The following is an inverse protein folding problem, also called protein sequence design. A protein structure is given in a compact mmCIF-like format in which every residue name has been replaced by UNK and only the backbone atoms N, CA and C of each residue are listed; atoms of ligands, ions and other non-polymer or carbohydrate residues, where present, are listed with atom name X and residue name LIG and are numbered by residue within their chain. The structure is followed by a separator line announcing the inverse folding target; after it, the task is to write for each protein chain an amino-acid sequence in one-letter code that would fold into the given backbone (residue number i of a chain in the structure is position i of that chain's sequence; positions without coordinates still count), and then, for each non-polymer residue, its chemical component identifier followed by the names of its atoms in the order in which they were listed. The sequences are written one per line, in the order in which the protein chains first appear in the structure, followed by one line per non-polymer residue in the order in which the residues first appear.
data_IF_979722469832
#
_entry.id   IF_979722469832
#
_cell.length_a   1.000
_cell.length_b   1.000
_cell.length_c   1.000
_cell.angle_alpha   90.00
_cell.angle_beta   90.00
_cell.angle_gamma   90.00
#
_symmetry.space_group_name_H-M   'P 1'
#
loop_
_entity.id
_entity.type
_entity.pdbx_description
1 polymer ?
#
# COMPACT_ATOMS: atom_id res chain seq x y z
N UNK A 1 -39.91 -69.58 62.07
CA UNK A 1 -40.41 -70.86 61.56
C UNK A 1 -39.44 -70.95 60.81
N UNK A 2 -38.24 -71.99 60.44
CA UNK A 2 -37.36 -72.72 59.98
C UNK A 2 -36.06 -72.09 59.34
N UNK A 3 -35.04 -72.40 60.07
CA UNK A 3 -33.87 -73.67 59.46
C UNK A 3 -33.56 -73.06 57.80
N UNK A 4 -32.71 -73.09 58.07
CA UNK A 4 -30.92 -73.64 58.26
C UNK A 4 -30.33 -74.32 57.28
N UNK A 5 -29.42 -73.94 56.72
CA UNK A 5 -28.31 -74.27 56.15
C UNK A 5 -27.16 -74.18 56.27
N UNK A 6 -26.18 -74.76 57.16
CA UNK A 6 -24.76 -74.42 57.23
C UNK A 6 -24.00 -75.20 56.26
N UNK A 7 -23.60 -74.75 55.66
CA UNK A 7 -22.41 -76.04 54.77
C UNK A 7 -21.09 -75.94 55.05
N UNK A 8 -20.91 -76.48 55.57
CA UNK A 8 -19.08 -76.48 56.11
C UNK A 8 -18.48 -77.13 54.93
N UNK A 9 -17.42 -75.59 54.66
CA UNK A 9 -16.47 -75.83 53.61
C UNK A 9 -15.07 -76.55 54.52
N UNK A 10 -14.88 -77.76 53.97
CA UNK A 10 -13.15 -78.27 54.23
C UNK A 10 -12.24 -77.38 54.17
N UNK A 11 -11.00 -77.42 54.87
CA UNK A 11 -10.18 -76.75 54.85
C UNK A 11 -9.32 -76.83 53.75
N UNK A 12 -9.33 -77.39 52.75
CA UNK A 12 -8.52 -78.00 51.08
C UNK A 12 -9.31 -77.42 50.12
N UNK A 13 -10.04 -76.68 50.56
CA UNK A 13 -11.00 -75.81 48.86
C UNK A 13 -10.70 -75.04 48.89
N UNK A 14 -10.27 -74.45 50.52
CA UNK A 14 -9.92 -72.53 50.39
C UNK A 14 -8.25 -72.79 49.86
N UNK A 15 -7.60 -73.71 50.71
CA UNK A 15 -6.24 -73.43 50.33
C UNK A 15 -6.03 -73.69 48.28
N UNK A 16 -7.01 -74.09 47.57
CA UNK A 16 -6.27 -74.52 46.38
C UNK A 16 -7.07 -73.23 45.68
N UNK A 17 -8.26 -72.54 46.49
CA UNK A 17 -9.02 -71.34 45.72
C UNK A 17 -7.27 -69.82 45.92
N UNK A 18 -7.22 -70.21 47.07
CA UNK A 18 -6.10 -69.27 47.26
C UNK A 18 -4.75 -69.05 46.14
N UNK A 19 -4.59 -70.02 45.76
CA UNK A 19 -2.93 -70.41 45.25
C UNK A 19 -3.84 -70.16 43.70
N UNK A 20 -4.95 -70.36 43.10
CA UNK A 20 -5.43 -69.98 41.72
C UNK A 20 -5.30 -68.45 41.41
N UNK A 21 -5.95 -67.95 42.20
CA UNK A 21 -6.06 -65.94 42.90
C UNK A 21 -4.81 -66.14 42.44
N UNK A 22 -3.65 -66.65 43.28
CA UNK A 22 -1.95 -65.55 43.30
C UNK A 22 -1.66 -66.10 41.75
N UNK A 23 -1.99 -67.31 41.47
CA UNK A 23 -1.06 -67.48 39.66
C UNK A 23 -1.76 -66.27 38.89
N UNK A 24 -3.28 -66.35 38.70
CA UNK A 24 -3.69 -64.75 37.85
C UNK A 24 -3.35 -63.96 38.34
N UNK A 25 -3.26 -63.19 39.41
CA UNK A 25 -2.41 -61.57 39.46
C UNK A 25 -1.41 -61.75 39.33
N UNK A 26 -0.28 -62.37 39.37
CA UNK A 26 1.25 -62.20 38.90
C UNK A 26 0.83 -62.38 37.25
N UNK A 27 0.29 -63.10 36.67
CA UNK A 27 0.33 -63.38 35.40
C UNK A 27 -0.27 -62.05 34.65
N UNK A 28 -1.22 -61.43 35.44
CA UNK A 28 -1.84 -60.33 34.35
C UNK A 28 -1.24 -58.73 34.91
N UNK A 29 -0.37 -58.52 35.84
CA UNK A 29 0.25 -57.78 36.34
C UNK A 29 1.74 -57.57 35.11
N UNK A 30 2.20 -58.75 34.92
CA UNK A 30 3.70 -59.01 34.23
C UNK A 30 3.57 -58.34 32.59
N UNK A 31 1.86 -58.99 32.24
CA UNK A 31 1.32 -58.33 31.12
C UNK A 31 1.31 -57.04 30.90
N UNK A 32 0.21 -56.48 31.99
CA UNK A 32 0.00 -55.05 31.78
C UNK A 32 1.32 -53.78 31.83
N UNK A 33 2.53 -54.34 32.65
CA UNK A 33 3.51 -53.35 33.09
C UNK A 33 4.33 -53.45 31.98
N UNK A 34 4.34 -54.58 30.85
CA UNK A 34 5.13 -54.25 29.25
C UNK A 34 4.31 -54.05 28.17
N UNK A 35 2.96 -53.85 28.20
CA UNK A 35 2.39 -52.98 27.34
C UNK A 35 2.18 -51.80 27.91
N UNK A 36 2.40 -51.21 28.93
CA UNK A 36 2.20 -49.88 28.85
C UNK A 36 3.55 -49.08 28.73
N UNK A 37 4.78 -49.32 28.84
CA UNK A 37 5.95 -48.69 28.64
C UNK A 37 6.03 -48.64 27.15
N UNK A 38 5.78 -49.41 26.29
CA UNK A 38 5.47 -49.27 24.78
C UNK A 38 4.57 -48.15 23.94
N UNK A 39 3.54 -48.10 25.28
CA UNK A 39 1.84 -47.54 24.75
C UNK A 39 2.80 -46.21 25.26
N UNK A 40 3.32 -45.88 26.24
CA UNK A 40 2.96 -44.28 26.67
C UNK A 40 4.22 -43.63 25.34
N UNK A 41 5.12 -44.42 25.25
CA UNK A 41 6.63 -43.74 24.13
C UNK A 41 5.80 -43.63 22.61
N UNK A 42 5.18 -44.97 22.24
CA UNK A 42 4.20 -44.29 20.76
C UNK A 42 3.33 -43.27 20.91
N UNK A 43 2.47 -42.82 22.39
CA UNK A 43 1.77 -42.27 22.69
C UNK A 43 2.35 -40.59 22.51
N UNK A 44 3.47 -40.68 23.32
CA UNK A 44 4.38 -39.36 23.35
C UNK A 44 4.67 -38.79 22.00
N UNK A 45 5.36 -40.14 21.43
CA UNK A 45 5.68 -39.68 20.43
C UNK A 45 5.03 -39.37 18.45
N UNK A 46 3.85 -39.82 19.13
CA UNK A 46 2.19 -39.30 18.27
C UNK A 46 1.97 -38.05 18.82
N UNK A 47 2.03 -37.21 19.82
CA UNK A 47 1.93 -36.30 20.58
C UNK A 47 2.52 -35.10 19.91
N UNK A 48 3.52 -35.43 20.06
CA UNK A 48 5.05 -34.75 19.81
C UNK A 48 4.89 -34.42 18.17
N UNK A 49 4.71 -34.93 17.63
CA UNK A 49 4.40 -35.29 16.12
C UNK A 49 3.17 -34.21 15.64
N UNK A 50 2.07 -34.48 16.46
CA UNK A 50 0.51 -33.95 16.34
C UNK A 50 1.41 -32.23 16.75
N UNK A 51 1.80 -32.20 17.58
CA UNK A 51 2.27 -30.43 18.21
C UNK A 51 3.19 -29.83 16.98
N UNK A 52 4.02 -30.49 16.35
CA UNK A 52 4.97 -30.33 15.55
C UNK A 52 4.07 -29.69 14.11
N UNK A 53 3.08 -30.87 13.70
CA UNK A 53 2.00 -30.37 12.75
C UNK A 53 1.20 -29.16 12.32
N UNK A 54 0.82 -29.18 14.04
CA UNK A 54 -0.14 -27.93 14.15
C UNK A 54 0.89 -26.78 14.61
N UNK A 55 2.20 -26.68 14.47
CA UNK A 55 2.92 -25.37 14.43
C UNK A 55 3.05 -25.63 13.18
N UNK A 56 3.37 -26.21 12.23
CA UNK A 56 4.02 -26.09 10.75
C UNK A 56 2.46 -25.44 9.75
N UNK A 57 1.40 -25.68 10.84
CA UNK A 57 0.10 -24.91 9.64
C UNK A 57 -0.74 -23.66 10.20
N UNK A 58 -0.40 -23.78 11.77
CA UNK A 58 -0.38 -22.02 12.12
C UNK A 58 0.68 -21.10 11.53
N UNK A 59 1.68 -21.63 10.51
CA UNK A 59 2.40 -20.40 9.97
C UNK A 59 1.87 -19.64 8.66
N UNK A 60 0.69 -20.47 7.86
CA UNK A 60 0.09 -19.29 7.01
C UNK A 60 -1.14 -18.23 7.46
N UNK A 61 0.12 -17.31 7.74
CA UNK A 61 -0.92 -15.94 7.95
C UNK A 61 -1.30 -15.67 6.51
N UNK A 62 -2.46 -15.23 6.86
CA UNK A 62 -3.34 -14.22 5.39
C UNK A 62 -2.63 -13.35 5.02
N UNK A 63 -1.84 -13.42 4.12
CA UNK A 63 -0.87 -12.26 3.21
C UNK A 63 -2.50 -10.61 3.83
N UNK A 64 -1.75 -9.40 3.82
CA UNK A 64 -2.89 -8.60 4.04
C UNK A 64 -3.12 -7.83 2.56
N UNK A 65 -4.28 -8.26 1.68
CA UNK A 65 -4.45 -7.31 0.55
C UNK A 65 -3.75 -5.88 0.56
N UNK A 66 -3.26 -5.44 -0.47
CA UNK A 66 -2.31 -3.77 -0.28
C UNK A 66 -3.94 -3.43 -0.77
N UNK A 67 -3.99 -2.03 -0.71
CA UNK A 67 -4.70 -1.13 -1.19
C UNK A 67 -4.37 -0.27 -2.01
N UNK A 68 -4.92 0.13 -3.27
CA UNK A 68 -4.32 1.15 -4.13
C UNK A 68 -5.11 2.56 -4.28
N UNK A 69 -4.09 3.48 -4.30
CA UNK A 69 -4.96 4.75 -4.58
C UNK A 69 -4.70 5.27 -5.60
N UNK A 70 -5.15 6.07 -6.62
CA UNK A 70 -5.17 7.12 -7.78
C UNK A 70 -5.63 8.82 -7.48
N UNK A 71 -4.76 9.61 -7.48
CA UNK A 71 -4.88 10.91 -8.19
C UNK A 71 -6.23 10.71 -8.94
N UNK A 72 -6.94 11.32 -8.92
CA UNK A 72 -8.12 11.54 -9.43
C UNK A 72 -8.13 12.86 -10.43
N UNK A 73 -8.19 13.18 -11.51
CA UNK A 73 -8.46 14.11 -12.24
C UNK A 73 -10.06 14.81 -12.38
N UNK A 74 -10.37 15.83 -12.00
CA UNK A 74 -11.88 16.55 -12.03
C UNK A 74 -12.44 15.76 -13.29
N UNK A 75 -13.40 15.38 -14.07
CA UNK A 75 -13.84 15.28 -14.86
C UNK A 75 -13.60 16.52 -16.16
N UNK A 76 -13.30 16.20 -16.70
CA UNK A 76 -12.34 17.04 -18.10
C UNK A 76 -13.78 17.32 -18.69
N UNK A 77 -14.14 18.66 -18.37
CA UNK A 77 -15.06 19.63 -19.46
C UNK A 77 -14.27 19.14 -20.71
N UNK A 78 -14.87 18.73 -21.70
CA UNK A 78 -13.91 18.54 -23.35
C UNK A 78 -13.44 19.59 -23.30
N UNK A 79 -12.47 19.50 -24.23
CA UNK A 79 -11.84 20.63 -24.75
C UNK A 79 -12.22 21.86 -24.64
N UNK A 80 -12.24 22.61 -24.26
CA UNK A 80 -12.64 24.50 -24.38
C UNK A 80 -12.37 24.87 -25.57
N UNK A 81 -13.32 24.92 -26.80
CA UNK A 81 -12.78 25.26 -27.77
C UNK A 81 -12.11 26.79 -27.58
N UNK A 82 -10.98 26.86 -27.43
CA UNK A 82 -10.73 28.72 -27.47
C UNK A 82 -10.58 28.82 -28.92
N UNK A 83 -11.35 30.19 -29.33
CA UNK A 83 -11.42 30.70 -30.86
C UNK A 83 -10.02 31.24 -31.16
N UNK A 84 -9.17 31.45 -30.34
CA UNK A 84 -7.95 32.54 -30.42
C UNK A 84 -6.54 31.40 -29.36
N UNK A 85 -6.42 29.96 -29.53
CA UNK A 85 -5.00 29.48 -29.40
C UNK A 85 -3.81 30.12 -29.25
N UNK A 86 -3.09 30.06 -28.02
CA UNK A 86 -1.23 30.65 -28.24
C UNK A 86 -0.92 29.21 -29.43
N UNK A 87 -0.29 30.08 -30.21
CA UNK A 87 0.21 29.34 -31.81
C UNK A 87 1.86 28.66 -30.98
N UNK A 88 1.45 27.93 -29.94
CA UNK A 88 2.37 26.93 -29.56
C UNK A 88 2.05 26.04 -29.21
N UNK A 89 2.96 25.00 -29.49
CA UNK A 89 3.12 23.67 -29.38
C UNK A 89 4.06 23.18 -27.84
N UNK A 90 3.12 23.21 -27.02
CA UNK A 90 3.54 22.34 -25.48
C UNK A 90 3.63 21.39 -25.69
N UNK A 91 5.45 20.69 -24.89
CA UNK A 91 5.43 19.13 -24.88
C UNK A 91 5.10 19.14 -23.46
N UNK A 92 4.39 17.94 -22.28
CA UNK A 92 4.91 18.09 -20.98
C UNK A 92 6.08 16.99 -20.92
N UNK A 93 7.10 17.25 -19.81
CA UNK A 93 8.17 16.31 -19.66
C UNK A 93 7.93 15.68 -18.53
N UNK A 94 9.00 15.29 -17.74
CA UNK A 94 9.32 14.17 -16.96
C UNK A 94 9.00 15.21 -15.27
N UNK A 95 8.46 14.68 -14.68
CA UNK A 95 8.61 15.43 -12.90
C UNK A 95 9.66 14.33 -12.90
N UNK A 96 10.56 14.81 -12.47
CA UNK A 96 11.67 14.56 -11.76
C UNK A 96 11.39 14.56 -10.04
N UNK A 97 12.16 13.66 -8.77
CA UNK A 97 11.81 13.41 -7.71
C UNK A 97 12.92 12.90 -6.80
N UNK A 98 12.96 12.72 -5.44
CA UNK A 98 13.58 11.85 -4.39
C UNK A 98 12.91 10.34 -5.01
N UNK A 99 14.24 9.63 -4.36
CA UNK A 99 13.69 8.15 -5.09
C UNK A 99 12.59 7.64 -4.20
N UNK A 100 11.93 8.40 -3.20
CA UNK A 100 11.27 7.74 -2.07
C UNK A 100 9.60 7.97 -2.77
N UNK A 101 9.62 9.36 -3.71
CA UNK A 101 8.38 9.41 -4.57
C UNK A 101 8.41 8.93 -5.83
N UNK A 102 9.00 8.08 -6.29
CA UNK A 102 8.97 7.29 -7.37
C UNK A 102 9.05 6.07 -7.31
N UNK A 103 8.46 5.82 -6.32
CA UNK A 103 8.05 4.10 -5.72
C UNK A 103 6.44 4.64 -6.01
N UNK A 104 5.69 3.42 -6.02
CA UNK A 104 4.29 3.01 -5.13
C UNK A 104 3.89 3.25 -4.06
N UNK A 105 4.71 3.59 -2.93
CA UNK A 105 4.15 3.34 -1.78
C UNK A 105 4.08 5.42 -1.63
N UNK A 106 3.06 4.72 -0.32
CA UNK A 106 2.29 6.20 0.34
C UNK A 106 3.21 6.93 1.28
N UNK A 107 3.46 7.73 0.93
CA UNK A 107 5.07 8.20 2.25
C UNK A 107 4.40 9.20 3.57
N UNK A 108 4.45 8.91 4.86
CA UNK A 108 4.14 9.77 5.45
C UNK A 108 5.48 10.28 6.82
N UNK A 109 5.55 11.02 7.18
CA UNK A 109 5.81 11.54 8.55
C UNK A 109 5.37 11.77 9.63
N UNK A 110 5.82 11.51 10.10
CA UNK A 110 5.22 11.26 12.32
C UNK A 110 5.88 12.89 12.43
N UNK A 111 6.59 14.03 11.83
CA UNK A 111 7.15 15.40 12.43
C UNK A 111 8.20 14.97 12.27
N UNK A 112 8.92 16.45 12.39
CA UNK A 112 10.54 16.61 12.32
C UNK A 112 11.01 15.71 10.71
N UNK A 113 12.03 15.25 10.78
CA UNK A 113 12.96 14.81 10.09
C UNK A 113 12.87 13.35 9.26
N UNK A 114 12.21 12.24 10.13
CA UNK A 114 11.85 10.79 9.81
C UNK A 114 10.70 10.98 9.19
N UNK A 115 10.86 10.14 7.88
CA UNK A 115 9.58 9.39 7.05
C UNK A 115 9.61 7.86 6.80
N UNK A 116 8.35 7.76 6.55
CA UNK A 116 8.24 6.45 6.30
C UNK A 116 7.12 5.45 5.24
N UNK A 117 7.19 5.18 4.91
CA UNK A 117 6.13 4.53 3.72
C UNK A 117 5.38 3.13 4.35
N UNK A 118 3.99 3.47 3.50
CA UNK A 118 2.74 2.49 3.91
C UNK A 118 3.15 1.09 3.26
N UNK A 119 3.45 -0.21 4.15
CA UNK A 119 3.84 -1.72 3.79
C UNK A 119 2.44 -1.57 2.38
N UNK A 120 1.37 -1.43 3.13
CA UNK A 120 0.19 -2.20 2.49
C UNK A 120 -0.77 -0.99 1.33
N UNK A 121 -0.48 0.23 1.75
CA UNK A 121 -1.11 1.11 0.98
C UNK A 121 -0.13 2.02 0.32
N UNK A 122 -0.90 1.82 -1.63
CA UNK A 122 -0.01 2.12 -2.62
C UNK A 122 -0.66 3.10 -3.51
N UNK A 123 -0.03 3.77 -4.09
CA UNK A 123 -0.38 4.03 -5.03
C UNK A 123 -0.50 3.22 -6.55
N UNK A 124 -1.52 3.58 -7.53
CA UNK A 124 -1.74 2.67 -8.36
C UNK A 124 -0.35 2.87 -9.68
N UNK A 125 0.29 4.12 -9.28
CA UNK A 125 1.45 4.74 -10.26
C UNK A 125 2.36 5.31 -9.54
N UNK A 126 3.36 5.43 -9.50
CA UNK A 126 4.18 6.72 -8.98
C UNK A 126 3.68 7.95 -9.03
N UNK A 127 4.07 8.86 -8.17
CA UNK A 127 3.06 10.16 -7.57
C UNK A 127 3.67 11.23 -8.95
N UNK A 128 5.02 10.88 -9.41
CA UNK A 128 5.50 11.57 -10.58
C UNK A 128 4.88 11.11 -12.21
N UNK A 129 4.66 9.90 -12.41
CA UNK A 129 3.50 10.01 -13.15
C UNK A 129 2.15 9.95 -13.42
N UNK A 130 1.49 9.68 -12.35
CA UNK A 130 -0.18 10.51 -12.19
C UNK A 130 0.33 12.16 -12.29
N UNK A 131 0.93 12.80 -11.50
CA UNK A 131 1.06 14.35 -11.67
C UNK A 131 1.22 14.64 -13.31
N UNK A 132 2.00 14.20 -13.89
CA UNK A 132 2.67 14.67 -15.26
C UNK A 132 1.24 14.00 -16.13
N UNK A 133 0.55 13.22 -15.83
CA UNK A 133 -0.98 12.75 -16.91
C UNK A 133 -1.83 13.87 -16.54
N UNK A 134 -1.74 14.01 -15.35
CA UNK A 134 -3.51 14.90 -14.89
C UNK A 134 -2.35 16.61 -15.19
N UNK A 135 -1.24 16.46 -15.36
CA UNK A 135 -0.86 18.00 -16.35
C UNK A 135 -1.10 17.80 -17.54
N UNK A 136 -0.89 16.83 -18.29
CA UNK A 136 -1.03 16.43 -19.61
C UNK A 136 -2.66 17.30 -20.27
N UNK A 137 -3.37 16.34 -19.08
CA UNK A 137 -5.18 16.34 -19.26
C UNK A 137 -5.28 17.93 -19.07
N UNK A 138 -5.02 18.55 -18.04
CA UNK A 138 -5.37 19.66 -17.65
C UNK A 138 -5.18 20.96 -18.81
N UNK A 139 -3.86 20.84 -19.18
CA UNK A 139 -3.03 21.71 -20.28
C UNK A 139 -3.86 21.37 -21.61
N UNK A 140 -4.54 19.71 -21.62
CA UNK A 140 -5.26 19.67 -23.07
C UNK A 140 -6.82 20.55 -22.93
N UNK A 141 -7.42 20.13 -21.70
CA UNK A 141 -8.60 20.29 -21.39
C UNK A 141 -8.37 22.33 -21.59
N UNK A 142 -7.78 23.19 -21.31
CA UNK A 142 -7.75 24.14 -21.45
C UNK A 142 -7.95 25.04 -22.87
N UNK A 143 -7.68 24.21 -23.75
CA UNK A 143 -7.57 24.92 -25.18
C UNK A 143 -6.95 26.10 -25.25
N UNK A 144 -6.02 26.24 -24.76
CA UNK A 144 -5.14 27.88 -24.58
C UNK A 144 -3.99 27.44 -25.47
N UNK A 145 -3.57 26.42 -25.63
CA UNK A 145 -2.19 26.15 -26.53
C UNK A 145 -2.81 25.20 -28.15
N UNK A 146 -1.99 25.59 -29.23
CA UNK A 146 -2.50 25.16 -30.32
C UNK A 146 -2.10 23.96 -30.49
N UNK A 147 -1.27 23.35 -29.30
CA UNK A 147 -1.52 21.73 -29.00
C UNK A 147 -0.29 21.26 -27.70
N UNK A 148 -0.76 20.20 -27.21
CA UNK A 148 -0.33 20.02 -25.85
C UNK A 148 -0.18 18.46 -25.94
N UNK A 149 1.54 17.90 -26.49
CA UNK A 149 1.84 16.54 -25.84
C UNK A 149 2.97 16.11 -24.86
N UNK A 150 2.82 14.90 -25.27
CA UNK A 150 4.09 14.37 -24.26
C UNK A 150 5.41 14.67 -25.17
N UNK A 151 6.39 14.43 -24.10
CA UNK A 151 7.98 14.76 -24.82
C UNK A 151 8.12 13.74 -25.32
N UNK A 152 7.85 12.54 -25.22
CA UNK A 152 7.86 11.15 -26.18
C UNK A 152 7.15 11.10 -27.16
N UNK A 153 6.25 12.26 -27.67
CA UNK A 153 5.45 12.14 -29.33
C UNK A 153 6.13 12.06 -30.09
N UNK A 154 6.33 12.03 -31.25
CA UNK A 154 7.26 12.56 -32.55
C UNK A 154 6.66 13.57 -33.06
N UNK A 155 6.26 14.46 -31.79
CA UNK A 155 5.58 15.97 -32.34
C UNK A 155 7.13 17.13 -32.07
N UNK A 156 7.24 18.04 -32.82
CA UNK A 156 7.76 18.87 -32.50
C UNK A 156 7.32 20.25 -31.75
N UNK A 157 7.77 20.22 -30.41
CA UNK A 157 7.25 21.26 -29.76
C UNK A 157 8.01 22.45 -29.73
N UNK A 158 7.08 23.88 -29.33
CA UNK A 158 8.17 25.07 -29.24
C UNK A 158 8.74 24.96 -27.89
N UNK A 159 7.68 25.00 -26.49
CA UNK A 159 8.31 24.76 -25.17
C UNK A 159 8.23 23.62 -24.85
N UNK A 160 9.10 23.40 -23.59
CA UNK A 160 8.93 22.09 -22.94
C UNK A 160 8.34 22.51 -21.26
N UNK A 161 7.73 21.68 -20.50
CA UNK A 161 7.23 22.27 -19.28
C UNK A 161 7.66 20.45 -19.02
N UNK A 162 8.12 20.78 -17.91
CA UNK A 162 9.00 19.68 -16.63
C UNK A 162 9.00 20.48 -14.92
N UNK A 163 9.38 19.10 -14.13
CA UNK A 163 9.39 20.20 -13.09
C UNK A 163 10.37 19.13 -12.30
N UNK A 164 10.13 19.47 -10.70
CA UNK A 164 10.85 18.75 -9.68
C UNK A 164 9.76 18.58 -8.62
N UNK A 165 9.52 16.70 -8.11
CA UNK A 165 8.61 17.03 -6.70
C UNK A 165 9.14 17.10 -6.02
N UNK A 166 9.34 17.94 -4.92
CA UNK A 166 10.46 17.98 -3.72
C UNK A 166 9.74 17.31 -2.61
N UNK A 167 8.24 17.26 -2.18
CA UNK A 167 7.52 16.54 -1.04
C UNK A 167 5.70 16.18 -1.58
N UNK A 168 6.31 15.48 -1.36
CA UNK A 168 4.60 14.44 -1.55
C UNK A 168 3.97 13.28 -0.48
N UNK A 169 3.46 13.85 0.43
CA UNK A 169 3.91 13.06 1.73
C UNK A 169 2.19 13.62 2.53
N UNK A 170 2.07 12.68 3.55
CA UNK A 170 1.52 12.50 4.55
C UNK A 170 2.16 13.58 5.71
N UNK A 171 1.41 14.49 6.46
CA UNK A 171 2.39 15.14 7.85
C UNK A 171 1.59 14.88 9.06
N UNK A 172 1.73 14.00 10.34
CA UNK A 172 1.01 13.53 10.86
C UNK A 172 1.03 15.02 11.87
N UNK A 173 -0.23 15.35 12.71
CA UNK A 173 -0.59 16.02 13.50
C UNK A 173 -1.63 16.55 13.57
N UNK A 174 -2.32 17.07 14.27
CA UNK A 174 -3.98 18.08 14.20
C UNK A 174 -3.99 19.26 13.55
N UNK A 175 -4.52 19.60 12.92
CA UNK A 175 -4.95 18.08 11.74
C UNK A 175 -3.89 17.42 11.01
N UNK A 176 -4.12 16.41 10.32
CA UNK A 176 -2.94 15.25 9.63
C UNK A 176 -3.25 16.33 8.41
N UNK A 177 -2.09 16.77 7.24
CA UNK A 177 -2.35 17.55 6.31
C UNK A 177 -1.35 16.44 5.26
N UNK A 178 -2.01 16.61 3.88
CA UNK A 178 -1.41 16.17 2.84
C UNK A 178 -0.59 17.29 2.14
N UNK A 179 0.91 17.17 2.46
CA UNK A 179 1.75 18.34 2.19
C UNK A 179 2.46 18.08 0.12
N UNK A 180 2.51 19.25 -0.36
CA UNK A 180 3.23 18.88 -1.79
C UNK A 180 3.59 20.03 -1.84
N UNK A 181 4.51 20.13 -2.47
CA UNK A 181 6.11 20.86 -2.80
C UNK A 181 6.53 20.74 -3.83
N UNK A 182 6.31 21.52 -5.22
CA UNK A 182 6.59 21.02 -6.55
C UNK A 182 7.44 22.33 -6.76
N UNK A 183 7.93 22.24 -8.54
CA UNK A 183 8.59 23.13 -8.89
C UNK A 183 8.67 22.66 -10.46
N UNK A 184 7.66 23.68 -11.30
CA UNK A 184 7.77 23.86 -12.23
C UNK A 184 8.51 24.74 -13.52
N UNK A 185 9.33 24.50 -14.70
CA UNK A 185 9.88 25.47 -15.24
C UNK A 185 9.51 24.91 -16.70
N UNK A 186 9.81 26.17 -17.62
CA UNK A 186 9.46 25.97 -18.75
C UNK A 186 10.46 26.99 -19.23
N UNK A 187 10.93 25.36 -20.78
CA UNK A 187 12.15 25.76 -20.93
C UNK A 187 11.89 26.31 -23.08
N UNK A 188 12.43 26.81 -23.76
CA UNK A 188 12.23 27.16 -24.87
C UNK A 188 13.21 26.11 -25.29
N UNK A 189 12.41 25.61 -26.16
CA UNK A 189 13.37 24.35 -27.01
C UNK A 189 14.40 24.83 -28.19
N UNK A 190 14.46 25.57 -28.59
CA UNK A 190 14.79 26.05 -29.72
C UNK A 190 16.35 26.73 -29.44
N UNK A 191 15.79 27.62 -27.97
CA UNK A 191 17.56 28.34 -27.02
C UNK A 191 17.93 27.36 -26.40
N UNK A 192 16.72 25.99 -25.77
CA UNK A 192 17.36 25.90 -24.33
C UNK A 192 17.50 26.47 -23.50
N UNK A 193 16.76 27.11 -22.92
CA UNK A 193 16.65 28.34 -21.97
C UNK A 193 15.41 28.36 -21.17
N UNK A 194 15.54 28.34 -20.02
CA UNK A 194 14.62 28.14 -19.38
C UNK A 194 13.89 29.40 -19.21
N UNK A 195 12.87 29.82 -19.77
CA UNK A 195 12.17 31.40 -19.66
C UNK A 195 11.14 31.77 -18.38
N UNK A 196 10.88 30.07 -17.75
CA UNK A 196 9.75 30.55 -16.61
C UNK A 196 9.59 29.67 -15.71
N UNK A 197 9.79 30.01 -14.46
CA UNK A 197 9.69 29.30 -13.56
C UNK A 197 8.95 29.37 -12.09
N UNK A 198 8.09 28.14 -11.60
CA UNK A 198 7.47 28.55 -10.37
C UNK A 198 7.16 27.67 -9.45
N UNK A 199 7.48 28.29 -8.10
CA UNK A 199 7.55 27.09 -7.15
C UNK A 199 5.95 27.19 -6.31
N UNK A 200 5.87 26.14 -5.99
CA UNK A 200 4.35 25.49 -5.21
C UNK A 200 4.52 24.78 -4.21
N UNK A 201 4.31 25.59 -2.90
CA UNK A 201 4.24 24.48 -1.85
C UNK A 201 3.14 24.48 -0.79
N UNK A 202 2.32 23.75 -0.58
CA UNK A 202 1.00 23.56 -0.28
C UNK A 202 0.55 22.45 1.15
N UNK A 203 0.59 23.09 2.62
CA UNK A 203 -0.10 22.15 3.58
C UNK A 203 -2.09 21.97 3.48
N UNK A 204 -2.39 21.02 2.86
CA UNK A 204 -4.30 20.87 2.62
C UNK A 204 -4.61 19.65 3.67
N UNK A 205 -5.00 20.60 4.78
CA UNK A 205 -5.81 19.24 5.88
C UNK A 205 -6.48 17.72 5.16
N UNK A 206 -6.28 17.27 5.52
CA UNK A 206 -7.62 16.16 5.49
C UNK A 206 -8.15 16.09 6.55
N UNK A 207 -9.52 15.52 5.97
CA UNK A 207 -11.02 15.16 7.06
C UNK A 207 -10.43 14.47 7.55
N UNK A 208 -9.57 13.79 7.99
CA UNK A 208 -9.92 12.46 8.97
C UNK A 208 -8.33 12.03 9.03
N UNK A 209 -8.10 10.77 9.67
CA UNK A 209 -6.97 10.47 9.64
C UNK A 209 -6.46 8.95 9.27
N UNK A 210 -7.05 8.98 8.23
CA UNK A 210 -7.29 7.57 7.75
C UNK A 210 -6.43 7.52 6.23
N UNK A 211 -5.91 6.77 5.33
CA UNK A 211 -5.33 7.06 3.99
C UNK A 211 -6.10 7.69 3.22
N UNK A 212 -7.20 7.19 3.01
CA UNK A 212 -8.58 7.92 2.41
C UNK A 212 -8.36 9.61 2.33
N UNK A 213 -8.26 9.73 3.37
CA UNK A 213 -8.76 11.36 3.55
C UNK A 213 -7.57 11.93 3.94
N UNK A 214 -6.11 11.36 3.42
CA UNK A 214 -4.97 11.93 3.11
C UNK A 214 -4.96 12.00 1.53
N UNK A 215 -5.12 10.93 0.74
CA UNK A 215 -4.92 10.83 -0.75
C UNK A 215 -5.77 11.73 -1.32
N UNK A 216 -7.59 12.33 -0.38
CA UNK A 216 -8.44 13.23 -0.90
C UNK A 216 -7.50 14.59 -0.74
N UNK A 217 -6.90 15.04 0.65
CA UNK A 217 -5.96 16.08 0.97
C UNK A 217 -5.21 16.37 -0.53
N UNK A 218 -4.24 15.36 -0.58
CA UNK A 218 -2.92 15.25 -1.72
C UNK A 218 -3.37 15.86 -3.02
N UNK A 219 -4.59 14.79 -3.17
CA UNK A 219 -5.68 14.86 -4.80
C UNK A 219 -5.85 16.83 -4.79
N UNK A 220 -6.47 16.94 -3.64
CA UNK A 220 -6.86 18.66 -3.98
C UNK A 220 -6.28 19.80 -3.61
N UNK A 221 -4.73 19.15 -3.30
CA UNK A 221 -3.58 20.15 -3.36
C UNK A 221 -3.02 20.06 -4.32
N UNK A 222 -2.75 18.55 -5.36
CA UNK A 222 -1.49 18.97 -6.74
C UNK A 222 -3.34 19.47 -7.85
N UNK A 223 -4.47 19.16 -7.34
CA UNK A 223 -5.53 20.36 -8.24
C UNK A 223 -5.57 21.80 -8.51
N UNK A 224 -5.19 22.44 -7.09
CA UNK A 224 -4.70 23.28 -6.81
C UNK A 224 -3.54 23.80 -6.84
N UNK A 225 -2.42 23.18 -7.23
CA UNK A 225 -0.85 23.64 -7.43
C UNK A 225 -0.94 23.67 -8.99
N UNK A 226 -1.91 22.68 -9.81
CA UNK A 226 -1.37 22.69 -11.20
C UNK A 226 -2.63 24.13 -11.82
N UNK A 227 -3.34 24.70 -11.11
CA UNK A 227 -4.59 25.23 -11.43
C UNK A 227 -3.39 26.71 -11.28
N UNK A 228 -2.97 26.54 -10.17
CA UNK A 228 -2.04 27.91 -9.85
C UNK A 228 -0.70 27.87 -11.17
N UNK A 229 -0.08 27.29 -11.43
CA UNK A 229 0.66 27.12 -12.71
C UNK A 229 0.55 27.20 -13.58
N UNK A 230 -0.83 26.36 -14.13
CA UNK A 230 -1.81 27.60 -15.32
C UNK A 230 -2.22 28.94 -15.51
N UNK A 231 -2.30 29.22 -14.03
CA UNK A 231 -2.56 30.79 -13.86
C UNK A 231 -1.18 31.47 -14.44
N UNK A 232 -0.29 31.29 -13.86
CA UNK A 232 1.02 31.86 -13.47
C UNK A 232 1.72 31.65 -15.23
N UNK A 233 1.33 30.38 -16.19
CA UNK A 233 1.80 30.37 -17.04
C UNK A 233 1.25 31.21 -17.99
N UNK A 234 -0.39 31.59 -18.03
CA UNK A 234 -0.77 32.31 -18.72
C UNK A 234 -0.56 33.17 -18.75
N UNK A 235 -0.42 34.00 -17.24
CA UNK A 235 0.31 35.74 -17.56
C UNK A 235 1.63 35.68 -17.90
N UNK A 236 2.45 34.60 -17.88
CA UNK A 236 3.47 34.80 -19.02
C UNK A 236 3.36 35.24 -20.37
N UNK A 237 2.79 34.37 -20.78
CA UNK A 237 2.43 34.18 -22.05
C UNK A 237 1.80 35.47 -22.48
N UNK A 238 1.18 36.44 -21.29
CA UNK A 238 0.40 37.52 -21.57
C UNK A 238 1.28 38.98 -22.00
N UNK A 239 2.57 38.60 -21.33
CA UNK A 239 3.71 39.92 -21.11
C UNK A 239 4.85 39.28 -21.92
N UNK A 240 4.73 38.16 -22.80
CA UNK A 240 5.70 37.49 -23.66
C UNK A 240 5.13 36.71 -24.64
N UNK A 241 4.09 37.30 -25.54
CA UNK A 241 3.61 36.67 -26.87
C UNK A 241 4.30 36.10 -27.37
N UNK A 242 3.95 34.50 -28.12
CA UNK A 242 4.62 34.11 -28.81
C UNK A 242 4.25 34.41 -30.08
N UNK A 243 5.29 34.64 -30.97
CA UNK A 243 5.19 34.82 -32.15
C UNK A 243 4.62 34.29 -33.35
N UNK A 244 3.36 34.29 -34.22
CA UNK A 244 2.96 33.34 -34.94
C UNK A 244 4.49 32.67 -35.29
N UNK A 245 4.65 31.35 -36.05
CA UNK A 245 5.43 31.05 -37.07
C UNK A 245 4.50 31.29 -38.52
N UNK A 246 5.39 31.38 -39.40
CA UNK A 246 5.25 32.23 -40.90
C UNK A 246 4.57 31.07 -41.27
#
# INVERSE_FOLDING_TARGET
MKRGNEIMTTPTELSKALLAGQARVNGTLSAAFRGNFRATTAAKLALSISLLAAFLTAGCGAARPSKYYQLTVPPDSGPVANANPLPITLLIGRITAPALYREDQIVYSTGGESMGTYEYQKWSEPPTEMIAEIMLRQFRASGRYHGVYTLRSDIRGDFLLHGHLYDFREVEGSPVVGRVTMELELRDIKSSVVVWTHFYTRDEPASGKDTGAVVAALNKNIQQGIAEFRSSLDQYFAEHPPTAKP
#
